data_IF_179428472562
#
_entry.id   IF_179428472562
#
_cell.length_a   1.000
_cell.length_b   1.000
_cell.length_c   1.000
_cell.angle_alpha   90.00
_cell.angle_beta   90.00
_cell.angle_gamma   90.00
#
_symmetry.space_group_name_H-M   'P 1'
#
loop_
_entity.id
_entity.type
_entity.pdbx_description
1 polymer ?
#
# COMPACT_ATOMS: atom_id res chain seq x y z
N UNK A 1 -9.71 20.80 -6.55
CA UNK A 1 -8.37 21.40 -5.52
C UNK A 1 -8.87 20.89 -4.40
N UNK A 2 -10.44 21.06 -3.91
CA UNK A 2 -11.34 20.72 -2.68
C UNK A 2 -10.55 19.37 -2.01
N UNK A 3 -11.21 18.15 -2.61
CA UNK A 3 -10.70 17.05 -2.50
C UNK A 3 -9.21 16.19 -2.01
N UNK A 4 -8.22 17.34 -2.73
CA UNK A 4 -6.92 17.52 -2.77
C UNK A 4 -6.25 17.47 -0.85
N UNK A 5 -7.00 18.62 -0.56
CA UNK A 5 -6.64 19.68 0.51
C UNK A 5 -7.15 18.73 1.75
N UNK A 6 -8.34 18.26 1.78
CA UNK A 6 -9.03 17.24 2.83
C UNK A 6 -8.37 15.78 2.98
N UNK A 7 -7.75 15.35 1.80
CA UNK A 7 -6.84 14.32 2.13
C UNK A 7 -5.39 14.44 3.36
N UNK A 8 -4.75 15.64 2.35
CA UNK A 8 -3.31 15.63 3.03
C UNK A 8 -3.37 16.47 4.79
N UNK A 9 -4.48 16.74 5.11
CA UNK A 9 -4.95 16.81 6.62
C UNK A 9 -5.14 16.23 7.41
N UNK A 10 -5.22 14.56 7.03
CA UNK A 10 -5.79 13.52 7.80
C UNK A 10 -3.91 12.64 7.42
N UNK A 11 -3.48 13.34 6.89
CA UNK A 11 -2.26 12.10 6.53
C UNK A 11 -0.90 13.09 7.60
N UNK A 12 -0.83 12.35 8.52
CA UNK A 12 0.25 12.72 9.52
C UNK A 12 2.04 12.01 9.40
N UNK A 13 2.78 13.15 9.70
CA UNK A 13 3.91 11.59 9.63
C UNK A 13 4.89 12.59 10.79
N UNK A 14 5.94 12.01 11.28
CA UNK A 14 6.92 12.60 12.18
C UNK A 14 8.15 13.57 11.30
N UNK A 15 8.17 13.94 10.36
CA UNK A 15 8.66 14.33 9.36
C UNK A 15 9.09 15.34 9.72
N UNK A 16 8.38 16.27 10.66
CA UNK A 16 9.04 17.24 10.83
C UNK A 16 9.10 18.13 12.43
N UNK A 17 9.16 16.51 12.95
CA UNK A 17 8.72 16.29 14.33
C UNK A 17 8.08 15.93 15.00
N UNK A 18 8.14 15.26 16.92
CA UNK A 18 6.72 15.18 17.74
C UNK A 18 5.99 16.31 17.67
N UNK A 19 6.43 17.96 17.64
CA UNK A 19 5.68 18.86 18.78
C UNK A 19 4.58 19.33 17.46
N UNK A 20 5.36 19.23 16.08
CA UNK A 20 4.17 19.56 14.95
C UNK A 20 3.44 18.56 14.67
N UNK A 21 3.74 16.48 14.79
CA UNK A 21 3.22 15.81 14.56
C UNK A 21 1.78 15.77 15.78
N UNK A 22 1.99 16.17 16.81
CA UNK A 22 0.88 16.19 18.19
C UNK A 22 0.10 17.44 17.59
N UNK A 23 0.52 18.57 17.49
CA UNK A 23 -0.35 19.85 16.75
C UNK A 23 -1.38 19.16 15.29
N UNK A 24 -0.94 18.40 14.48
CA UNK A 24 -1.62 18.14 13.64
C UNK A 24 -2.83 16.65 14.10
N UNK A 25 -2.16 16.20 15.28
CA UNK A 25 -3.20 15.42 15.60
C UNK A 25 -4.30 15.67 16.58
N UNK A 26 -4.00 17.10 17.10
CA UNK A 26 -4.57 17.35 17.50
C UNK A 26 -6.08 18.41 17.20
N UNK A 27 -5.41 18.59 15.77
CA UNK A 27 -6.47 19.09 14.66
C UNK A 27 -7.27 18.46 14.08
N UNK A 28 -6.76 17.12 14.03
CA UNK A 28 -7.81 15.99 13.64
C UNK A 28 -8.85 15.51 14.15
N UNK A 29 -8.06 15.36 15.79
CA UNK A 29 -8.90 14.85 16.68
C UNK A 29 -10.32 15.69 16.76
N UNK A 30 -10.06 16.84 17.25
CA UNK A 30 -10.94 18.15 17.15
C UNK A 30 -12.17 17.64 16.26
N UNK A 31 -11.72 17.63 15.03
CA UNK A 31 -12.80 17.13 13.96
C UNK A 31 -13.83 15.78 13.96
N UNK A 32 -13.15 15.29 14.98
CA UNK A 32 -13.65 13.48 15.05
C UNK A 32 -13.47 12.90 14.05
N UNK A 33 -11.83 12.87 13.52
CA UNK A 33 -11.91 11.68 12.10
C UNK A 33 -10.63 11.27 12.80
N UNK A 34 -10.81 10.11 12.55
CA UNK A 34 -9.65 9.27 11.98
C UNK A 34 -8.01 9.26 11.44
N UNK A 35 -7.14 9.31 11.73
CA UNK A 35 -5.63 9.59 10.58
C UNK A 35 -4.95 8.72 10.34
N UNK A 36 -4.49 8.52 9.22
CA UNK A 36 -3.69 8.10 8.52
C UNK A 36 -1.97 8.30 9.11
N UNK A 37 -1.32 8.01 9.75
CA UNK A 37 0.34 7.99 10.44
C UNK A 37 1.20 6.97 8.78
N UNK A 38 1.90 7.69 8.73
CA UNK A 38 3.14 7.13 7.60
C UNK A 38 4.27 6.57 8.63
N UNK A 39 4.49 5.45 8.09
CA UNK A 39 6.11 5.36 8.88
C UNK A 39 7.02 6.09 8.08
N UNK A 40 7.06 7.78 8.48
CA UNK A 40 7.99 8.72 8.24
C UNK A 40 8.19 9.80 9.45
N UNK A 41 9.74 9.51 9.47
CA UNK A 41 10.48 10.64 10.60
C UNK A 41 11.67 11.34 10.18
N UNK A 42 12.12 11.76 11.01
CA UNK A 42 13.03 13.05 10.83
C UNK A 42 13.88 12.90 10.06
N UNK A 43 14.20 11.55 9.94
CA UNK A 43 15.56 10.63 9.11
C UNK A 43 15.12 10.12 7.38
N UNK A 44 13.90 10.64 7.39
CA UNK A 44 12.87 9.86 5.87
C UNK A 44 11.74 8.79 6.18
N UNK A 45 11.11 8.30 5.17
CA UNK A 45 10.37 7.26 4.60
C UNK A 45 11.05 5.80 5.43
N UNK A 46 10.57 5.37 6.27
CA UNK A 46 10.81 3.91 6.67
C UNK A 46 10.67 2.77 5.67
N UNK A 47 12.34 2.51 4.97
CA UNK A 47 12.32 1.50 4.01
C UNK A 47 12.50 -0.15 4.87
N UNK A 48 13.11 -0.54 5.76
CA UNK A 48 13.46 -1.75 6.27
C UNK A 48 11.98 -2.13 7.23
N UNK A 49 11.89 -3.04 7.51
CA UNK A 49 10.60 -3.75 8.45
C UNK A 49 10.93 -2.90 10.01
N UNK A 50 12.24 -3.07 10.16
CA UNK A 50 12.89 -2.56 12.16
C UNK A 50 12.32 -0.97 12.07
N UNK A 51 12.53 0.14 11.00
CA UNK A 51 12.65 0.92 10.96
C UNK A 51 10.74 1.49 10.94
N UNK A 52 10.26 0.86 10.35
CA UNK A 52 8.27 0.99 10.20
C UNK A 52 8.01 0.58 11.42
N UNK A 53 8.42 -0.26 11.88
CA UNK A 53 8.23 -0.92 13.31
C UNK A 53 8.43 0.47 14.21
N UNK A 54 9.15 0.46 14.68
CA UNK A 54 9.85 1.15 15.85
C UNK A 54 8.93 2.82 15.41
N UNK A 55 9.55 3.38 14.54
CA UNK A 55 8.74 4.68 14.24
C UNK A 55 6.38 4.78 13.99
N UNK A 56 6.40 3.27 13.61
CA UNK A 56 4.82 3.19 14.00
C UNK A 56 4.04 2.87 15.54
N UNK A 57 5.08 2.09 16.43
CA UNK A 57 5.66 2.44 17.79
C UNK A 57 5.57 3.37 18.32
N UNK A 58 6.68 4.39 18.21
CA UNK A 58 6.82 5.66 18.76
C UNK A 58 5.66 6.48 18.27
N UNK A 59 4.85 6.76 17.30
CA UNK A 59 3.73 7.27 17.18
C UNK A 59 2.65 6.96 17.52
N UNK A 60 2.60 5.25 17.63
CA UNK A 60 1.35 5.33 18.93
C UNK A 60 1.46 5.61 20.33
N UNK A 61 2.56 5.01 20.81
CA UNK A 61 2.69 6.12 21.68
C UNK A 61 2.40 7.33 22.29
N UNK A 62 2.84 8.04 21.15
CA UNK A 62 2.68 9.56 21.35
C UNK A 62 1.22 10.14 21.64
N UNK A 63 0.52 9.08 20.42
CA UNK A 63 -1.22 9.55 20.05
C UNK A 63 -1.88 9.47 21.32
N UNK A 64 -1.70 8.28 21.39
CA UNK A 64 -2.67 7.25 22.75
C UNK A 64 -2.06 8.44 23.93
N UNK A 65 -1.03 8.26 24.41
CA UNK A 65 -0.38 9.10 25.73
C UNK A 65 -1.25 10.48 25.50
N UNK A 66 -1.37 10.94 24.16
CA UNK A 66 -2.29 12.79 23.92
C UNK A 66 -3.83 12.20 23.71
N UNK A 67 -4.10 11.06 23.94
CA UNK A 67 -5.36 10.66 24.07
C UNK A 67 -6.02 10.83 22.80
N UNK A 68 -5.19 10.39 21.92
CA UNK A 68 -5.99 9.90 20.85
C UNK A 68 -6.43 8.45 20.39
N UNK A 69 -7.73 8.27 20.21
CA UNK A 69 -7.65 7.05 20.36
C UNK A 69 -7.37 6.01 19.26
N UNK A 70 -7.00 4.65 19.81
CA UNK A 70 -6.32 3.76 19.34
C UNK A 70 -6.81 3.39 17.79
N UNK A 71 -8.49 3.31 17.69
CA UNK A 71 -9.06 2.75 16.77
C UNK A 71 -9.16 3.78 15.91
N UNK A 72 -8.90 4.73 15.86
CA UNK A 72 -8.99 5.88 15.03
C UNK A 72 -6.98 6.30 14.54
N UNK A 73 -6.14 5.18 14.47
CA UNK A 73 -5.06 5.52 13.95
C UNK A 73 -5.10 4.42 13.21
N UNK A 74 -4.63 4.62 11.86
CA UNK A 74 -4.54 4.20 10.65
C UNK A 74 -2.72 3.96 10.13
N UNK A 75 -1.92 3.32 10.20
CA UNK A 75 -0.82 3.10 9.70
C UNK A 75 -0.59 2.52 8.49
N UNK A 76 0.26 3.72 7.95
CA UNK A 76 0.85 3.59 6.51
C UNK A 76 2.19 3.12 6.30
N UNK A 77 2.61 1.70 6.83
CA UNK A 77 4.25 1.62 6.59
C UNK A 77 4.89 2.02 5.49
N UNK A 78 4.38 2.28 4.67
CA UNK A 78 4.91 3.13 3.17
C UNK A 78 4.85 1.09 2.41
N UNK A 79 4.34 1.39 1.22
CA UNK A 79 4.52 -0.15 0.26
C UNK A 79 5.31 0.74 -0.83
N UNK A 80 6.38 0.54 -1.16
CA UNK A 80 7.48 0.74 -1.99
C UNK A 80 7.32 -0.23 -3.51
N UNK A 81 8.06 0.05 -4.24
CA UNK A 81 8.51 -0.71 -5.98
C UNK A 81 9.35 -1.91 -5.34
N UNK A 82 8.74 -2.83 -5.78
CA UNK A 82 9.70 -4.10 -5.75
C UNK A 82 10.50 -5.11 -7.49
N UNK A 83 11.11 -5.29 -8.06
CA UNK A 83 11.60 -5.84 -9.31
C UNK A 83 12.28 -4.34 -10.20
N UNK A 84 12.71 -3.57 -9.25
CA UNK A 84 13.66 -2.49 -9.82
C UNK A 84 14.89 -2.41 -10.25
N UNK A 85 15.38 -3.78 -10.13
CA UNK A 85 16.95 -4.28 -10.39
C UNK A 85 17.73 -3.74 -9.32
N UNK A 86 17.39 -3.33 -8.24
CA UNK A 86 18.24 -2.52 -7.19
C UNK A 86 18.11 -3.95 -5.70
N UNK A 87 18.84 -4.42 -5.82
CA UNK A 87 18.99 -5.85 -4.54
C UNK A 87 18.41 -4.95 -3.00
N UNK A 88 18.77 -3.83 -2.74
CA UNK A 88 18.00 -3.51 -1.24
C UNK A 88 16.57 -3.24 -1.30
N UNK A 89 16.09 -3.27 -2.66
CA UNK A 89 14.53 -3.12 -3.18
C UNK A 89 13.99 -4.77 -2.93
N UNK A 90 14.77 -5.45 -2.88
CA UNK A 90 14.04 -6.93 -3.07
C UNK A 90 13.21 -7.10 -1.56
N UNK A 91 13.62 -6.87 -0.64
CA UNK A 91 12.50 -7.02 1.18
C UNK A 91 11.72 -6.25 0.95
N UNK A 92 11.57 -4.98 0.20
CA UNK A 92 10.38 -4.20 0.36
C UNK A 92 9.11 -4.62 0.78
N UNK A 93 8.87 -5.75 0.25
CA UNK A 93 7.50 -6.12 0.04
C UNK A 93 7.06 -6.84 1.54
N UNK A 94 8.46 -7.82 1.79
CA UNK A 94 8.40 -8.74 2.84
C UNK A 94 8.22 -7.50 4.44
N UNK A 95 9.34 -6.24 4.29
CA UNK A 95 8.91 -5.45 5.32
C UNK A 95 8.18 -5.03 5.29
N UNK A 96 7.39 -4.70 4.51
CA UNK A 96 5.97 -4.49 4.87
C UNK A 96 5.19 -5.66 5.04
N UNK A 97 4.98 -6.60 4.84
CA UNK A 97 4.42 -7.49 5.81
C UNK A 97 4.74 -7.93 7.36
N UNK A 98 6.25 -7.78 7.45
CA UNK A 98 6.42 -7.82 8.78
C UNK A 98 6.39 -7.08 9.63
N UNK A 99 6.37 -5.71 9.28
CA UNK A 99 5.47 -4.08 9.81
C UNK A 99 4.09 -4.32 9.98
N UNK A 100 3.23 -5.20 9.14
CA UNK A 100 2.12 -4.76 9.18
C UNK A 100 1.68 -6.23 10.24
N UNK A 101 2.32 -7.09 10.65
CA UNK A 101 1.93 -7.98 11.46
C UNK A 101 1.90 -7.33 12.89
N UNK A 102 3.49 -7.13 13.01
CA UNK A 102 3.79 -6.79 13.81
C UNK A 102 2.79 -5.64 14.82
N UNK A 103 2.84 -4.56 13.75
CA UNK A 103 1.14 -3.12 14.30
C UNK A 103 0.08 -4.29 14.65
N UNK A 104 -0.33 -5.50 13.99
CA UNK A 104 -1.33 -5.76 14.39
C UNK A 104 -1.47 -6.82 15.58
N UNK A 105 -0.06 -7.40 16.34
CA UNK A 105 -0.14 -8.16 17.22
C UNK A 105 0.68 -7.01 18.07
N UNK A 106 1.42 -5.84 18.53
CA UNK A 106 1.84 -4.98 19.42
C UNK A 106 0.68 -3.55 19.59
N UNK A 107 0.29 -3.30 18.35
CA UNK A 107 -0.29 -1.92 18.78
C UNK A 107 -1.74 -1.95 18.82
N UNK A 108 -2.85 -1.85 20.15
CA UNK A 108 -3.80 -2.69 20.06
C UNK A 108 -5.07 -1.67 19.62
N UNK A 109 -6.06 -2.03 18.78
CA UNK A 109 -6.58 -1.13 18.10
C UNK A 109 -6.57 -0.01 16.55
N UNK A 110 -4.94 -0.23 16.83
CA UNK A 110 -4.57 0.45 15.62
C UNK A 110 -4.66 -0.20 14.04
N UNK A 111 -4.91 0.28 13.03
CA UNK A 111 -5.46 -0.76 11.70
C UNK A 111 -3.87 -0.46 10.92
N UNK A 112 -3.87 -0.98 9.87
CA UNK A 112 -2.95 -0.87 8.89
C UNK A 112 -3.63 -0.66 7.58
N UNK A 113 -3.11 0.35 6.67
CA UNK A 113 -2.84 0.65 5.34
C UNK A 113 -1.84 1.10 4.55
N UNK A 114 -2.17 0.98 3.04
CA UNK A 114 -1.22 1.40 1.97
C UNK A 114 -1.74 1.09 0.78
N UNK A 115 -1.04 2.33 -0.10
CA UNK A 115 -0.95 2.71 -1.30
C UNK A 115 -0.47 1.70 -1.89
N UNK A 116 -1.23 0.63 -2.55
CA UNK A 116 -1.21 -0.66 -3.26
C UNK A 116 -0.41 -0.59 -4.60
N UNK A 117 -0.93 0.41 -5.41
CA UNK A 117 -0.18 0.65 -6.82
C UNK A 117 1.26 0.79 -6.58
N UNK A 118 2.03 1.41 -5.52
CA UNK A 118 3.01 1.75 -5.34
C UNK A 118 3.94 0.19 -5.99
N UNK A 119 3.66 -1.23 -5.42
CA UNK A 119 4.32 -2.23 -5.28
C UNK A 119 4.94 -2.66 -6.65
N UNK A 120 3.97 -1.98 -7.53
CA UNK A 120 4.10 -2.35 -9.01
C UNK A 120 4.51 -1.19 -10.01
N UNK A 121 5.46 -0.96 -9.50
CA UNK A 121 5.53 0.57 -9.83
C UNK A 121 6.75 0.39 -10.88
N UNK A 122 7.43 -0.36 -11.08
CA UNK A 122 8.69 -1.24 -11.90
C UNK A 122 7.83 -1.77 -13.29
N UNK A 123 6.63 -1.58 -13.35
CA UNK A 123 5.57 -2.54 -14.34
C UNK A 123 4.65 -1.42 -15.03
N UNK A 124 5.06 -0.40 -14.76
CA UNK A 124 4.39 0.57 -15.35
C UNK A 124 4.21 0.82 -16.95
N UNK A 125 2.89 0.33 -17.70
CA UNK A 125 2.79 -0.02 -18.62
C UNK A 125 2.05 -1.27 -19.32
N UNK A 126 2.31 -2.43 -17.83
CA UNK A 126 1.96 -3.97 -18.22
C UNK A 126 0.69 -4.06 -17.34
N UNK A 127 -0.16 -3.62 -17.77
CA UNK A 127 -1.39 -3.71 -16.33
C UNK A 127 -1.84 -5.20 -16.47
N UNK A 128 -2.00 -6.27 -17.31
CA UNK A 128 -1.69 -7.65 -16.85
C UNK A 128 -1.03 -7.96 -15.65
N UNK A 129 0.32 -7.85 -15.42
CA UNK A 129 1.61 -7.89 -14.40
C UNK A 129 1.11 -6.89 -13.15
N UNK A 130 1.05 -5.63 -13.15
CA UNK A 130 0.61 -4.89 -12.17
C UNK A 130 -0.65 -5.57 -11.43
N UNK A 131 -1.90 -6.00 -11.98
CA UNK A 131 -2.48 -6.38 -11.57
C UNK A 131 -3.07 -7.84 -10.70
N UNK A 132 -2.00 -8.57 -11.31
CA UNK A 132 -1.25 -9.84 -10.73
C UNK A 132 -0.53 -9.70 -9.71
N UNK A 133 0.79 -8.92 -9.72
CA UNK A 133 1.07 -8.13 -8.54
C UNK A 133 0.33 -7.72 -7.36
N UNK A 134 -0.66 -6.80 -7.27
CA UNK A 134 -1.93 -6.39 -6.71
C UNK A 134 -2.45 -7.63 -6.24
N UNK A 135 -2.69 -8.09 -6.77
CA UNK A 135 -4.07 -9.38 -6.15
C UNK A 135 -2.66 -10.14 -5.37
N UNK A 136 -1.80 -10.81 -5.27
CA UNK A 136 -0.69 -11.58 -4.77
C UNK A 136 -0.22 -10.62 -3.62
N UNK A 137 0.19 -9.48 -3.92
CA UNK A 137 -0.04 -8.78 -2.31
C UNK A 137 -1.07 -8.18 -1.58
N UNK A 138 -1.84 -7.84 -2.02
CA UNK A 138 -3.13 -8.14 -0.98
C UNK A 138 -3.47 -9.26 -0.17
N UNK A 139 -3.22 -10.51 -1.14
CA UNK A 139 -3.21 -11.62 -0.64
C UNK A 139 -2.54 -11.95 0.77
N UNK A 140 -1.08 -11.73 0.83
CA UNK A 140 -0.12 -11.65 1.37
C UNK A 140 -0.42 -10.87 2.71
N UNK A 141 -0.40 -9.33 1.99
CA UNK A 141 -0.81 -8.29 3.31
C UNK A 141 -1.78 -8.58 3.94
N UNK A 142 -3.02 -8.66 3.38
CA UNK A 142 -4.43 -9.12 4.47
C UNK A 142 -3.87 -9.96 5.68
N UNK A 143 -3.40 -11.36 4.88
CA UNK A 143 -2.98 -12.62 5.97
C UNK A 143 -1.95 -11.73 7.20
N UNK A 144 -1.06 -10.90 6.64
CA UNK A 144 0.13 -9.82 7.56
C UNK A 144 -0.71 -9.18 8.39
N UNK A 145 -2.10 -8.93 8.66
CA UNK A 145 -3.14 -7.76 9.21
C UNK A 145 -3.39 -6.53 8.67
N UNK A 146 -3.07 -6.55 7.29
CA UNK A 146 -3.34 -5.14 6.17
C UNK A 146 -4.84 -5.41 6.26
N UNK A 147 -5.69 -4.52 6.62
CA UNK A 147 -6.88 -4.27 6.99
C UNK A 147 -7.79 -3.31 6.02
N UNK A 148 -7.30 -2.00 5.43
CA UNK A 148 -7.26 -1.17 4.36
C UNK A 148 -6.22 -1.02 3.69
N UNK A 149 -6.91 -0.79 2.26
CA UNK A 149 -5.74 -0.66 1.22
C UNK A 149 -6.42 0.36 -0.42
N UNK A 150 -6.02 1.41 -0.26
CA UNK A 150 -5.97 2.39 -1.50
C UNK A 150 -5.55 1.50 -2.84
N UNK A 151 -6.62 0.87 -3.15
CA UNK A 151 -6.89 0.58 -4.65
C UNK A 151 -7.68 0.97 -5.83
N UNK A 152 -7.43 0.90 -7.14
CA UNK A 152 -7.67 0.96 -8.32
C UNK A 152 -8.84 -0.13 -8.28
N UNK A 153 -10.04 -0.06 -7.65
CA UNK A 153 -11.65 -0.90 -7.44
C UNK A 153 -12.33 -1.63 -9.24
N UNK A 154 -11.55 -0.72 -10.30
CA UNK A 154 -11.86 -1.11 -11.42
C UNK A 154 -10.73 -2.34 -12.08
N UNK A 155 -9.72 -2.72 -11.36
CA UNK A 155 -8.81 -3.70 -11.61
C UNK A 155 -8.33 -4.55 -10.44
N UNK A 156 -8.91 -4.99 -9.54
CA UNK A 156 -8.99 -5.20 -8.70
C UNK A 156 -8.85 -7.34 -9.54
N UNK A 157 -8.38 -7.89 -9.43
CA UNK A 157 -8.13 -9.35 -9.72
C UNK A 157 -8.11 -10.20 -7.94
N UNK A 158 -8.85 -11.66 -8.40
CA UNK A 158 -8.70 -12.30 -7.35
C UNK A 158 -7.26 -13.23 -7.45
N UNK A 159 -6.52 -13.42 -5.99
CA UNK A 159 -5.57 -14.71 -6.10
C UNK A 159 -5.71 -15.79 -6.70
N UNK A 160 -7.30 -16.23 -6.77
CA UNK A 160 -7.29 -17.61 -7.20
C UNK A 160 -7.22 -17.30 -8.94
N UNK A 161 -7.66 -16.34 -9.56
CA UNK A 161 -7.91 -16.17 -11.15
C UNK A 161 -6.40 -15.48 -11.25
N UNK A 162 -5.94 -15.34 -10.74
CA UNK A 162 -4.30 -15.07 -11.38
C UNK A 162 -3.88 -16.22 -12.48
N UNK A 163 -3.27 -16.28 -13.52
CA UNK A 163 -2.47 -17.48 -14.12
C UNK A 163 -1.40 -18.13 -12.87
N UNK A 164 -1.62 -19.61 -13.23
CA UNK A 164 -0.37 -20.27 -12.18
C UNK A 164 0.99 -19.55 -12.12
N UNK A 165 1.22 -19.32 -13.39
CA UNK A 165 3.02 -19.03 -13.99
C UNK A 165 3.16 -18.11 -13.60
N UNK A 166 2.46 -17.01 -14.08
CA UNK A 166 2.40 -15.78 -13.82
C UNK A 166 1.97 -15.12 -12.12
N UNK A 167 1.58 -16.00 -11.31
CA UNK A 167 1.27 -15.88 -9.54
C UNK A 167 2.46 -16.53 -9.37
N UNK A 168 2.96 -17.63 -9.60
CA UNK A 168 4.31 -17.98 -9.11
C UNK A 168 5.64 -17.21 -9.28
N UNK A 169 5.52 -16.51 -10.28
CA UNK A 169 6.78 -15.58 -10.77
C UNK A 169 6.53 -14.31 -10.30
N UNK A 170 5.74 -13.59 -9.57
CA UNK A 170 4.93 -12.97 -8.98
C UNK A 170 5.21 -13.28 -7.51
N UNK A 171 5.06 -14.09 -6.72
CA UNK A 171 5.27 -14.47 -5.55
C UNK A 171 6.80 -14.56 -5.30
N UNK A 172 7.24 -15.07 -6.40
CA UNK A 172 8.71 -15.12 -6.39
C UNK A 172 9.69 -13.84 -6.05
N UNK A 173 8.85 -12.59 -6.52
CA UNK A 173 9.49 -11.41 -6.31
C UNK A 173 9.23 -11.12 -5.20
N UNK A 174 7.48 -11.41 -5.11
CA UNK A 174 7.20 -10.35 -3.50
C UNK A 174 7.58 -10.96 -2.48
N UNK A 175 7.98 -11.97 -2.40
CA UNK A 175 8.38 -13.35 -1.08
C UNK A 175 9.90 -13.46 -1.10
N UNK A 176 11.07 -12.34 -2.17
CA UNK A 176 11.96 -12.75 -2.45
C UNK A 176 13.00 -13.86 -2.03
N UNK A 177 11.81 -15.14 -2.91
CA UNK A 177 12.41 -16.64 -2.95
C UNK A 177 13.21 -17.04 -3.39
N UNK A 178 14.06 -16.25 -4.44
CA UNK A 178 15.00 -16.69 -5.17
C UNK A 178 15.64 -15.05 -6.64
N UNK A 179 16.80 -15.31 -6.08
CA UNK A 179 17.85 -14.24 -6.72
C UNK A 179 17.53 -13.53 -7.97
N UNK A 180 17.36 -14.75 -9.28
CA UNK A 180 16.90 -14.44 -10.69
C UNK A 180 15.34 -14.01 -10.39
N UNK A 181 14.36 -14.35 -9.47
CA UNK A 181 13.12 -13.50 -9.30
C UNK A 181 12.99 -12.44 -10.72
N UNK A 182 13.47 -11.42 -10.07
CA UNK A 182 12.98 -10.07 -11.16
C UNK A 182 13.21 -10.25 -12.89
N UNK A 183 14.25 -11.09 -12.90
CA UNK A 183 14.66 -11.46 -14.34
C UNK A 183 13.74 -12.05 -15.05
N UNK A 184 13.19 -13.58 -14.45
CA UNK A 184 11.93 -14.05 -14.62
C UNK A 184 11.06 -13.62 -14.55
N UNK A 185 10.77 -12.54 -13.46
CA UNK A 185 8.88 -11.50 -14.10
C UNK A 185 9.10 -11.14 -15.38
N UNK A 186 10.50 -10.39 -15.35
CA UNK A 186 10.30 -9.74 -16.64
C UNK A 186 10.70 -10.16 -17.89
N UNK A 187 10.65 -11.11 -18.14
CA UNK A 187 11.00 -12.44 -19.48
C UNK A 187 9.29 -12.72 -19.37
N UNK A 188 8.86 -12.93 -18.67
CA UNK A 188 7.44 -13.52 -18.44
C UNK A 188 6.55 -12.33 -18.91
N UNK A 189 6.60 -11.41 -18.08
CA UNK A 189 6.12 -9.60 -18.64
C UNK A 189 5.78 -9.36 -20.39
N UNK A 190 7.34 -9.67 -20.68
CA UNK A 190 7.27 -9.27 -22.13
C UNK A 190 6.32 -10.35 -23.04
N UNK A 191 6.39 -11.15 -22.93
CA UNK A 191 5.15 -12.17 -23.50
C UNK A 191 3.99 -11.92 -23.14
N UNK A 192 3.64 -11.56 -22.33
CA UNK A 192 2.27 -11.04 -22.03
C UNK A 192 1.99 -9.89 -22.77
N UNK A 193 2.83 -8.81 -23.13
CA UNK A 193 2.89 -7.45 -23.56
C UNK A 193 1.77 -7.15 -24.60
N UNK A 194 2.45 -8.89 -25.66
CA UNK A 194 2.02 -8.64 -26.93
C UNK A 194 0.10 -9.39 -27.08
N UNK A 195 -0.33 -9.72 -25.95
CA UNK A 195 -1.38 -10.27 -26.01
C UNK A 195 -2.79 -9.75 -25.13
N UNK A 196 -2.61 -8.56 -24.61
CA UNK A 196 -3.71 -7.68 -24.27
C UNK A 196 -4.48 -7.15 -25.28
N UNK A 197 -5.48 -7.78 -24.54
CA UNK A 197 -6.85 -7.56 -25.37
C UNK A 197 -7.37 -5.39 -24.92
N UNK A 198 -7.35 -4.69 -25.92
CA UNK A 198 -7.84 -3.29 -25.19
C UNK A 198 -9.44 -3.76 -25.00
N UNK A 199 -9.02 -3.41 -23.13
CA UNK A 199 -10.42 -3.20 -22.88
C UNK A 199 -11.27 -1.93 -23.37
N UNK A 200 -12.40 -2.49 -24.17
CA UNK A 200 -13.34 -1.77 -24.93
C UNK A 200 -14.13 -0.45 -24.24
N UNK A 201 -13.34 0.63 -23.43
CA UNK A 201 -13.99 1.32 -22.57
C UNK A 201 -15.07 1.97 -23.01
N UNK A 202 -15.60 2.13 -24.45
CA UNK A 202 -17.18 2.27 -24.83
C UNK A 202 -18.03 2.60 -24.10
N UNK A 203 -18.20 1.01 -24.06
CA UNK A 203 -19.02 0.87 -22.95
C UNK A 203 -19.47 0.78 -21.59
N UNK A 204 -18.35 1.29 -21.27
CA UNK A 204 -18.44 1.33 -19.94
C UNK A 204 -19.01 3.02 -19.57
N UNK A 205 -19.11 3.75 -20.53
CA UNK A 205 -19.25 5.10 -20.83
C UNK A 205 -20.72 5.63 -21.26
N UNK A 206 -21.65 4.54 -21.65
CA UNK A 206 -23.02 4.32 -22.30
C UNK A 206 -24.11 4.97 -20.56
N UNK A 207 -23.73 4.75 -19.28
CA UNK A 207 -24.52 5.74 -18.69
C UNK A 207 -24.70 7.32 -18.79
N UNK A 208 -23.60 7.84 -18.95
CA UNK A 208 -23.70 9.07 -19.13
C UNK A 208 -24.29 9.90 -20.43
N UNK A 209 -24.99 8.73 -21.11
CA UNK A 209 -25.56 9.49 -22.20
C UNK A 209 -27.32 9.32 -21.87
N UNK A 210 -27.44 8.30 -20.71
CA UNK A 210 -28.88 8.57 -20.10
C UNK A 210 -29.37 9.51 -19.37
N UNK A 211 -30.43 9.97 -19.67
CA UNK A 211 -31.13 11.30 -18.67
C UNK A 211 -30.90 11.19 -17.47
N UNK A 212 -30.49 11.82 -16.40
CA UNK A 212 -30.40 11.95 -15.19
C UNK A 212 -31.24 11.08 -14.24
N UNK A 213 -32.30 11.12 -14.77
CA UNK A 213 -33.92 10.61 -14.13
C UNK A 213 -33.84 9.26 -14.48
N UNK A 214 -33.40 8.46 -14.44
CA UNK A 214 -33.46 7.18 -15.25
C UNK A 214 -32.09 6.14 -14.61
#
# INVERSE_FOLDING_TARGET
GFYRTWVEQYVISMKEGEAQFLEHARKVRRYGAATVVMAFDEQGQADTAKRKIDICTRAYTLLTDNGFPPEDIIFDPNIFAVATGIEEHADYALAFFEAAQAIRETLPGAHVSGGVSNVSFSFRGNEPVREAMHAVFLYHAIRAGMDMGIVNAGSLTLYDDVEPELRDRVEDVLLNRRADATERLLEHAESVKGGGKKRDTSKDLAWREKPVNE
#
